data_IF_674222846483
#
_entry.id   IF_674222846483
#
_cell.length_a   1.000
_cell.length_b   1.000
_cell.length_c   1.000
_cell.angle_alpha   90.00
_cell.angle_beta   90.00
_cell.angle_gamma   90.00
#
_symmetry.space_group_name_H-M   'P 1'
#
loop_
_entity.id
_entity.type
_entity.pdbx_description
1 polymer ?
#
# COMPACT_ATOMS: atom_id res chain seq x y z
N UNK A 1 -7.08 12.82 15.89
CA UNK A 1 -6.35 13.26 15.52
C UNK A 1 -6.70 13.43 13.58
N UNK A 2 -7.31 12.30 13.34
CA UNK A 2 -8.33 12.47 11.95
C UNK A 2 -9.43 12.82 12.47
N UNK A 3 -10.61 12.64 13.26
CA UNK A 3 -11.75 13.62 13.78
C UNK A 3 -11.56 14.94 13.79
N UNK A 4 -10.32 15.82 13.31
CA UNK A 4 -10.38 16.98 13.98
C UNK A 4 -10.01 17.67 12.17
N UNK A 5 -10.14 16.87 11.45
CA UNK A 5 -9.43 17.37 9.82
C UNK A 5 -11.16 17.63 9.60
N UNK A 6 -11.18 19.02 9.10
CA UNK A 6 -12.39 20.01 8.67
C UNK A 6 -13.06 19.20 7.16
N UNK A 7 -11.88 18.66 6.09
CA UNK A 7 -12.64 18.13 5.38
C UNK A 7 -11.92 16.94 5.08
N UNK A 8 -12.76 15.71 5.13
CA UNK A 8 -11.96 14.36 4.76
C UNK A 8 -12.26 13.95 3.81
N UNK A 9 -12.54 14.44 2.75
CA UNK A 9 -13.33 14.31 1.03
C UNK A 9 -11.86 14.75 0.13
N UNK A 10 -11.42 15.45 0.75
CA UNK A 10 -9.66 16.20 0.67
C UNK A 10 -8.65 15.85 1.41
N UNK A 11 -9.03 14.68 2.71
CA UNK A 11 -7.54 14.45 3.17
C UNK A 11 -6.48 13.27 2.64
N UNK A 12 -5.24 13.44 2.65
CA UNK A 12 -4.28 12.53 2.34
C UNK A 12 -4.02 11.49 3.44
N UNK A 13 -4.17 10.50 3.61
CA UNK A 13 -3.56 9.63 4.63
C UNK A 13 -1.95 8.65 4.18
N UNK A 14 -1.11 9.57 5.04
CA UNK A 14 0.05 9.10 4.66
C UNK A 14 0.64 8.28 5.64
N UNK A 15 0.25 7.05 5.62
CA UNK A 15 0.95 6.03 6.70
C UNK A 15 1.88 4.67 5.99
N UNK A 16 3.16 4.54 6.66
CA UNK A 16 3.64 3.60 5.92
C UNK A 16 3.37 2.31 5.66
N UNK A 17 2.32 1.57 6.61
CA UNK A 17 2.19 0.26 6.19
C UNK A 17 1.03 0.21 5.62
N UNK A 18 0.82 -1.00 4.47
CA UNK A 18 -0.34 -0.77 3.62
C UNK A 18 -1.64 -1.30 4.42
N UNK A 19 -2.91 -0.73 3.80
CA UNK A 19 -4.07 -1.38 4.38
C UNK A 19 -3.94 -3.18 4.03
N UNK A 20 -4.46 -3.76 4.92
CA UNK A 20 -4.25 -5.10 4.87
C UNK A 20 -5.55 -5.54 3.64
N UNK A 21 -5.27 -6.59 2.87
CA UNK A 21 -6.00 -7.02 1.77
C UNK A 21 -6.57 -6.04 0.82
N UNK A 22 -5.22 -5.60 0.12
CA UNK A 22 -5.38 -4.20 -0.53
C UNK A 22 -4.43 -4.34 -1.90
N UNK A 23 -4.24 -5.59 -1.95
CA UNK A 23 -2.90 -5.88 -3.36
C UNK A 23 -1.73 -5.41 -2.91
N UNK A 24 -1.51 -4.18 -1.98
CA UNK A 24 -0.15 -3.23 -1.58
C UNK A 24 0.29 -3.80 -0.42
N UNK A 25 0.01 -4.98 0.05
CA UNK A 25 0.59 -5.70 0.68
C UNK A 25 1.06 -7.03 0.63
N UNK A 26 1.20 -7.34 -0.28
CA UNK A 26 1.21 -8.71 -1.06
C UNK A 26 3.08 -9.34 -0.91
N UNK A 27 3.15 -9.83 -0.03
CA UNK A 27 4.17 -10.47 -0.17
C UNK A 27 4.53 -12.02 -0.21
N UNK A 28 6.12 -12.97 -0.17
CA UNK A 28 6.08 -14.05 0.12
C UNK A 28 5.70 -14.50 1.51
N UNK A 29 5.23 -15.39 1.48
CA UNK A 29 4.55 -16.13 2.69
C UNK A 29 5.95 -16.83 4.05
N UNK A 30 6.73 -16.60 4.89
CA UNK A 30 7.77 -16.69 5.35
C UNK A 30 7.25 -18.42 6.34
N UNK A 31 8.23 -19.14 5.95
CA UNK A 31 8.17 -20.58 7.10
C UNK A 31 9.23 -19.82 7.98
N UNK A 32 8.75 -19.66 8.99
CA UNK A 32 9.24 -19.44 10.98
C UNK A 32 9.65 -20.59 11.39
N UNK A 33 9.71 -22.11 10.94
CA UNK A 33 10.36 -22.46 11.37
C UNK A 33 11.84 -23.03 11.12
N UNK A 34 12.80 -22.50 10.34
CA UNK A 34 13.70 -21.51 9.71
C UNK A 34 14.53 -20.67 10.08
N UNK A 35 15.78 -20.73 10.33
CA UNK A 35 16.42 -19.52 10.73
C UNK A 35 17.53 -19.52 9.66
N UNK A 36 17.81 -18.63 9.10
CA UNK A 36 17.27 -17.25 8.43
C UNK A 36 15.29 -17.93 7.92
N UNK A 37 13.95 -17.37 7.98
CA UNK A 37 12.99 -17.12 8.01
C UNK A 37 13.13 -17.40 5.96
N UNK A 38 12.40 -18.44 5.55
CA UNK A 38 12.78 -18.77 3.92
C UNK A 38 10.66 -18.21 3.20
N UNK A 39 10.84 -18.24 2.16
CA UNK A 39 9.82 -18.34 1.72
C UNK A 39 9.35 -19.55 1.62
N UNK A 40 7.50 -20.02 1.30
CA UNK A 40 7.00 -20.88 1.37
C UNK A 40 6.87 -21.20 -0.10
N UNK A 41 7.17 -22.70 -0.56
CA UNK A 41 6.66 -22.60 -2.13
C UNK A 41 6.00 -23.83 -2.34
N UNK A 42 5.15 -24.09 -2.97
CA UNK A 42 3.80 -24.92 -3.06
C UNK A 42 3.44 -25.53 -4.57
N UNK A 43 3.66 -26.71 -4.83
CA UNK A 43 3.27 -26.62 -6.50
C UNK A 43 4.47 -25.97 -7.40
N UNK A 44 5.61 -25.48 -6.82
CA UNK A 44 6.71 -24.60 -7.69
C UNK A 44 6.28 -23.40 -7.89
N UNK A 45 5.17 -22.87 -6.97
CA UNK A 45 5.15 -21.48 -6.61
C UNK A 45 4.84 -20.64 -5.43
N UNK A 46 5.94 -19.82 -5.41
CA UNK A 46 5.59 -18.78 -3.93
C UNK A 46 4.54 -18.57 -3.04
N UNK A 47 4.11 -18.94 -2.33
CA UNK A 47 3.38 -18.85 -1.53
C UNK A 47 3.07 -17.01 -1.01
N UNK A 48 1.44 -16.31 -1.99
CA UNK A 48 1.99 -15.31 -1.70
C UNK A 48 0.98 -14.86 0.08
N UNK A 49 1.16 -13.91 0.51
CA UNK A 49 -0.21 -13.25 1.97
C UNK A 49 -0.07 -11.85 1.76
N UNK A 50 -0.83 -10.96 2.19
CA UNK A 50 -0.90 -10.17 2.54
C UNK A 50 -1.07 -9.68 4.11
N UNK A 51 0.55 -9.06 4.36
CA UNK A 51 1.28 -8.46 5.02
C UNK A 51 0.79 -6.73 5.89
N UNK A 52 -0.72 -6.43 5.14
CA UNK A 52 -1.39 -5.08 5.53
C UNK A 52 -1.34 -5.00 7.06
N UNK A 53 -1.57 -3.82 7.64
CA UNK A 53 -1.99 -3.43 8.99
C UNK A 53 -4.00 -3.21 8.41
N UNK A 54 -4.35 -4.21 9.69
CA UNK A 54 -6.00 -4.15 10.17
C UNK A 54 -6.16 -2.97 10.19
N UNK A 55 -5.72 -2.06 10.93
CA UNK A 55 -5.93 -0.86 11.70
C UNK A 55 -5.66 0.12 10.16
N UNK A 56 -4.77 0.37 9.85
CA UNK A 56 -4.76 1.10 8.56
C UNK A 56 -5.92 1.08 7.59
N UNK A 57 -6.71 -0.39 7.37
CA UNK A 57 -7.72 -0.74 6.23
C UNK A 57 -8.73 0.11 7.39
N UNK A 58 -9.17 -0.12 8.77
CA UNK A 58 -10.14 0.24 9.26
C UNK A 58 -10.38 1.35 9.29
N UNK A 59 -9.33 2.45 9.31
CA UNK A 59 -8.99 4.02 9.77
C UNK A 59 -9.53 4.34 8.00
N UNK A 60 -9.13 3.62 6.55
CA UNK A 60 -9.55 4.15 5.74
C UNK A 60 -11.00 4.35 5.20
N UNK A 61 -11.51 2.59 5.61
CA UNK A 61 -12.94 2.66 5.49
C UNK A 61 -13.96 3.41 6.54
N UNK A 62 -13.40 3.73 7.81
CA UNK A 62 -13.90 4.83 8.45
C UNK A 62 -14.14 6.16 8.16
N UNK A 63 -12.85 6.74 7.78
CA UNK A 63 -12.86 8.33 7.41
C UNK A 63 -12.84 8.51 5.97
N UNK A 64 -12.57 7.90 5.01
CA UNK A 64 -12.75 7.62 3.70
C UNK A 64 -11.85 8.85 3.04
N UNK A 65 -10.77 9.01 3.29
CA UNK A 65 -9.69 10.13 2.56
C UNK A 65 -9.97 10.38 0.92
N UNK A 66 -9.44 10.82 0.59
CA UNK A 66 -9.56 11.16 -1.27
C UNK A 66 -8.17 10.31 -1.76
N UNK A 67 -7.11 9.81 -0.31
CA UNK A 67 -5.92 9.30 -0.83
C UNK A 67 -5.27 8.71 0.16
N UNK A 68 -4.70 7.37 0.19
CA UNK A 68 -3.54 6.68 0.98
C UNK A 68 -2.25 6.34 0.00
N UNK A 69 -1.66 6.62 0.71
CA UNK A 69 -0.03 6.49 0.28
C UNK A 69 0.76 5.90 1.60
N UNK A 70 1.40 4.43 0.71
CA UNK A 70 1.99 3.33 1.64
C UNK A 70 3.38 2.89 0.93
N UNK A 71 3.58 2.21 1.89
CA UNK A 71 5.05 1.55 1.29
C UNK A 71 5.32 0.20 2.08
N UNK A 72 6.51 0.37 2.80
CA UNK A 72 6.32 -0.87 3.62
C UNK A 72 6.66 -2.31 3.36
N UNK A 73 5.59 -2.86 2.25
CA UNK A 73 5.98 -4.20 1.61
C UNK A 73 6.45 -3.88 0.01
N UNK A 74 7.62 -3.72 -0.37
CA UNK A 74 8.61 -3.45 -1.34
C UNK A 74 8.39 -4.15 -2.95
N UNK A 75 7.69 -5.35 -2.28
CA UNK A 75 7.33 -6.26 -3.53
C UNK A 75 5.97 -5.74 -4.23
N UNK A 76 4.90 -4.73 -3.52
CA UNK A 76 3.72 -4.66 -3.53
C UNK A 76 3.92 -3.13 -4.78
N UNK A 77 4.22 -3.03 -5.65
CA UNK A 77 3.90 -1.80 -6.62
C UNK A 77 2.81 -1.99 -6.62
N UNK A 78 1.59 -1.34 -6.36
CA UNK A 78 -0.06 -1.12 -7.04
C UNK A 78 -0.93 -0.33 -6.68
N UNK A 79 -1.78 -0.06 -7.13
CA UNK A 79 -3.02 0.91 -6.43
C UNK A 79 -4.16 0.18 -6.53
N UNK A 80 -5.21 0.38 -5.39
CA UNK A 80 -6.23 0.01 -5.29
C UNK A 80 -7.01 0.94 -4.54
N UNK A 81 -8.75 0.36 -4.73
CA UNK A 81 -9.37 1.61 -3.98
C UNK A 81 -10.81 0.76 -3.14
N UNK A 82 -10.34 1.64 -1.85
CA UNK A 82 -11.10 1.06 -0.92
C UNK A 82 -12.00 2.02 -0.62
N UNK A 83 -13.04 1.58 -1.39
CA UNK A 83 -14.23 2.66 -1.29
C UNK A 83 -14.39 3.77 -2.47
N UNK A 84 -14.40 5.18 -1.80
CA UNK A 84 -13.39 6.09 -2.37
C UNK A 84 -12.04 6.38 -2.66
N UNK A 85 -11.66 6.04 -1.68
CA UNK A 85 -10.23 6.21 -1.54
C UNK A 85 -9.38 5.66 -2.11
N UNK A 86 -8.51 5.97 -3.29
CA UNK A 86 -7.24 5.76 -3.83
C UNK A 86 -6.13 5.42 -3.33
N UNK A 87 -5.49 4.15 -3.00
CA UNK A 87 -4.41 3.97 -2.03
C UNK A 87 -3.60 2.94 -2.90
N UNK A 88 -2.06 3.93 -2.79
CA UNK A 88 -1.26 3.77 -3.40
C UNK A 88 0.21 3.52 -2.92
N UNK A 89 0.59 2.08 -3.36
CA UNK A 89 1.90 1.80 -2.59
C UNK A 89 3.24 1.59 -3.91
N UNK A 90 4.29 2.60 -4.03
CA UNK A 90 4.91 2.39 -5.57
C UNK A 90 5.77 1.43 -5.50
N UNK A 91 6.11 0.62 -4.20
CA UNK A 91 6.90 -0.46 -3.80
C UNK A 91 8.28 0.17 -3.84
N UNK A 92 9.63 -0.90 -4.15
CA UNK A 92 11.00 -0.29 -3.47
C UNK A 92 11.76 -1.29 -4.52
N UNK A 93 12.64 -0.71 -5.35
CA UNK A 93 13.93 -1.38 -5.93
C UNK A 93 15.53 -0.81 -5.40
N UNK A 94 15.47 -0.60 -4.07
CA UNK A 94 16.75 0.19 -2.93
C UNK A 94 17.63 -0.55 -3.62
N UNK A 95 17.55 -1.93 -3.33
CA UNK A 95 18.91 -2.75 -3.54
C UNK A 95 19.56 -2.89 -4.74
N UNK A 96 18.92 -2.31 -5.49
CA UNK A 96 19.41 -2.20 -7.32
C UNK A 96 19.73 -0.60 -7.75
N UNK A 97 19.59 -0.15 -6.21
CA UNK A 97 19.50 1.21 -6.87
C UNK A 97 18.45 2.41 -7.55
N UNK A 98 17.33 1.63 -7.71
CA UNK A 98 16.04 2.07 -8.30
C UNK A 98 15.11 2.91 -7.20
N UNK A 99 14.88 4.55 -7.82
CA UNK A 99 13.69 4.66 -6.79
C UNK A 99 12.24 4.42 -7.47
N UNK A 100 11.74 3.90 -7.05
CA UNK A 100 9.69 4.01 -7.13
C UNK A 100 9.10 5.21 -6.71
N UNK A 101 8.71 5.51 -7.50
CA UNK A 101 7.68 6.54 -7.11
C UNK A 101 6.39 6.62 -7.71
N UNK A 102 5.74 7.81 -7.21
CA UNK A 102 4.06 7.62 -8.25
C UNK A 102 3.52 9.33 -7.96
N UNK A 103 3.47 10.04 -9.22
CA UNK A 103 2.79 10.80 -9.62
C UNK A 103 1.60 11.17 -9.22
N UNK A 104 1.00 11.70 -8.53
CA UNK A 104 -0.85 11.90 -8.50
C UNK A 104 -1.43 13.36 -9.15
N UNK A 105 -2.23 13.33 -10.18
CA UNK A 105 -2.86 14.17 -10.17
C UNK A 105 -4.21 14.42 -9.44
N UNK A 106 -4.79 15.46 -8.86
CA UNK A 106 -5.35 15.38 -8.24
C UNK A 106 -6.83 16.80 -8.43
N UNK A 107 -8.09 16.75 -8.25
CA UNK A 107 -8.81 18.19 -8.35
C UNK A 107 -9.94 18.08 -7.49
N UNK A 108 -10.38 18.59 -6.34
CA UNK A 108 -11.15 19.35 -5.77
C UNK A 108 -11.90 17.47 -4.52
N UNK A 109 -10.60 16.94 -4.17
CA UNK A 109 -11.17 15.73 -3.23
C UNK A 109 -10.71 14.26 -4.33
N UNK A 110 -10.53 14.63 -5.93
CA UNK A 110 -10.77 13.19 -6.28
C UNK A 110 -9.39 13.08 -7.49
N UNK A 111 -9.20 12.05 -7.77
CA UNK A 111 -7.87 11.44 -8.13
C UNK A 111 -8.26 11.50 -9.73
N UNK A 112 -7.36 12.20 -10.36
CA UNK A 112 -7.59 12.07 -12.17
C UNK A 112 -6.75 11.39 -12.55
N UNK A 113 -5.85 10.99 -12.17
CA UNK A 113 -5.04 10.32 -12.66
C UNK A 113 -3.42 10.16 -11.75
N UNK A 114 -3.18 8.78 -11.99
CA UNK A 114 -1.71 8.53 -11.16
C UNK A 114 -0.44 7.60 -12.44
N UNK A 115 0.62 8.46 -12.25
CA UNK A 115 1.19 7.67 -12.72
C UNK A 115 2.97 7.04 -12.04
N UNK A 116 3.33 5.44 -12.13
CA UNK A 116 4.24 4.96 -11.42
C UNK A 116 5.78 5.42 -12.14
N UNK A 117 6.44 5.99 -11.17
CA UNK A 117 7.89 6.28 -11.49
C UNK A 117 9.12 5.67 -11.49
N UNK A 118 10.15 5.26 -12.24
CA UNK A 118 11.17 4.64 -12.08
C UNK A 118 12.25 5.40 -12.43
N UNK A 119 13.28 6.25 -11.10
CA UNK A 119 14.71 6.35 -12.19
C UNK A 119 16.11 5.88 -10.93
#
# INVERSE_FOLDING_TARGET
MAAKVPDMDKAIFNFHDPPKDSTLDTCPMLDWTKDPPTQIVQGGQVVLYGAGSQSVRAAIEKYKPMLGLHGHIHESQSVAKIGRTTCINPGSEYGEGILRGCLVNFVDGEIQGYQMTSG
#
